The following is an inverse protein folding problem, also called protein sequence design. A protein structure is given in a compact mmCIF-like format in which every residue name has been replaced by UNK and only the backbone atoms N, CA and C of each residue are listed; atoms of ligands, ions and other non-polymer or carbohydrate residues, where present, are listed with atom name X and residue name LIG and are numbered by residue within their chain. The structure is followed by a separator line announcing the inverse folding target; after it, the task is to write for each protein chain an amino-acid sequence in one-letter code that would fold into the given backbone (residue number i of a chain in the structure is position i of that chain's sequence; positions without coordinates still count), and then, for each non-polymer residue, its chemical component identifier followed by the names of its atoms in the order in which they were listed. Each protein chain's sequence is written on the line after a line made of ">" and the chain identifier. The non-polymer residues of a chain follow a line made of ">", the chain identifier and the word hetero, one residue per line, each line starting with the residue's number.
data_IF_599893542743
#
_entry.id   IF_599893542743
#
_cell.length_a   1.000
_cell.length_b   1.000
_cell.length_c   1.000
_cell.angle_alpha   90.00
_cell.angle_beta   90.00
_cell.angle_gamma   90.00
#
_symmetry.space_group_name_H-M   'P 1'
#
loop_
_entity.id
_entity.type
_entity.pdbx_description
1 polymer ?
#
# COMPACT_ATOMS: atom_id res chain seq x y z
N UNK A 1 8.77 16.45 9.99
CA UNK A 1 9.68 15.60 10.10
C UNK A 1 10.35 15.33 8.84
N UNK A 2 11.86 16.39 8.15
CA UNK A 2 11.78 16.04 6.96
C UNK A 2 12.31 14.36 6.94
N UNK A 3 13.71 14.14 7.94
CA UNK A 3 13.98 12.46 7.44
C UNK A 3 13.10 11.44 6.89
N UNK A 4 11.42 11.48 7.70
CA UNK A 4 11.13 10.68 7.60
C UNK A 4 10.26 10.68 6.03
N UNK A 5 9.87 11.92 5.99
CA UNK A 5 9.61 12.06 4.53
C UNK A 5 10.57 11.93 2.81
N UNK A 6 11.62 12.47 3.09
CA UNK A 6 12.11 12.28 2.41
C UNK A 6 13.12 10.72 2.26
N UNK A 7 13.01 10.03 3.57
CA UNK A 7 12.92 8.21 3.60
C UNK A 7 11.82 8.12 2.89
N UNK A 8 10.54 8.06 3.16
CA UNK A 8 9.21 7.51 2.02
C UNK A 8 9.71 8.01 0.50
N UNK A 9 9.69 9.26 0.53
CA UNK A 9 10.07 9.01 -1.32
C UNK A 9 10.91 8.68 -1.88
N UNK A 10 12.20 8.51 -1.18
CA UNK A 10 12.98 7.46 -1.65
C UNK A 10 13.13 5.68 -1.42
N UNK A 11 11.60 5.58 -0.87
CA UNK A 11 11.64 3.92 -0.64
C UNK A 11 10.60 3.61 -1.44
N UNK A 12 9.48 4.88 -2.69
CA UNK A 12 8.95 4.81 -3.37
C UNK A 12 9.68 4.72 -4.63
N UNK A 13 10.68 5.57 -4.88
CA UNK A 13 11.55 5.92 -6.21
C UNK A 13 11.89 4.80 -6.21
N UNK A 14 12.67 3.91 -5.24
CA UNK A 14 13.53 2.87 -4.86
C UNK A 14 12.50 1.15 -5.52
N UNK A 15 11.19 1.76 -4.89
CA UNK A 15 10.70 0.78 -5.40
C UNK A 15 10.18 0.46 -6.72
N UNK A 16 9.68 1.70 -7.44
CA UNK A 16 9.40 1.67 -8.58
C UNK A 16 10.38 1.51 -9.98
N UNK A 17 11.77 1.96 -9.51
CA UNK A 17 12.96 1.21 -10.10
C UNK A 17 12.55 -0.17 -10.41
N UNK A 18 13.19 -0.55 -8.67
CA UNK A 18 13.15 -2.23 -8.83
C UNK A 18 12.06 -3.09 -9.20
N UNK A 19 10.93 -2.49 -9.11
CA UNK A 19 9.49 -2.95 -10.24
C UNK A 19 9.68 -3.14 -11.46
N UNK A 20 9.97 -1.85 -12.16
CA UNK A 20 10.76 -1.64 -13.44
C UNK A 20 12.09 -2.76 -13.85
N UNK A 21 12.62 -2.70 -13.04
CA UNK A 21 13.76 -3.84 -13.59
C UNK A 21 13.36 -5.63 -13.49
N UNK A 22 12.74 -5.67 -12.59
CA UNK A 22 12.00 -7.05 -12.03
C UNK A 22 10.85 -7.50 -13.39
N UNK A 23 10.42 -6.48 -14.44
CA UNK A 23 9.28 -6.18 -14.80
C UNK A 23 10.40 -6.95 -16.57
N UNK A 24 11.30 -6.15 -16.80
CA UNK A 24 12.22 -6.14 -17.87
C UNK A 24 12.92 -7.71 -17.61
N UNK A 25 13.26 -7.99 -16.59
CA UNK A 25 13.97 -9.02 -16.39
C UNK A 25 12.82 -10.35 -16.53
N UNK A 26 11.54 -10.11 -16.45
CA UNK A 26 10.66 -11.05 -16.20
C UNK A 26 10.43 -11.22 -18.52
N UNK A 27 10.23 -9.94 -19.18
CA UNK A 27 10.37 -10.12 -20.34
C UNK A 27 11.60 -11.08 -20.76
N UNK A 28 12.67 -10.07 -20.78
CA UNK A 28 13.94 -10.99 -20.91
C UNK A 28 14.07 -12.65 -21.08
N UNK A 29 13.34 -12.90 -19.60
CA UNK A 29 13.20 -14.53 -19.30
C UNK A 29 12.55 -15.11 -20.35
N UNK A 30 11.45 -14.30 -20.81
CA UNK A 30 10.59 -14.99 -22.02
C UNK A 30 11.02 -14.62 -23.53
N UNK A 31 11.81 -13.74 -23.91
CA UNK A 31 12.08 -13.33 -25.51
C UNK A 31 13.97 -14.33 -24.95
N UNK A 32 14.48 -14.88 -24.16
CA UNK A 32 15.31 -15.68 -24.20
C UNK A 32 15.01 -17.05 -24.78
N UNK A 33 13.46 -17.71 -24.96
CA UNK A 33 13.36 -18.73 -25.38
C UNK A 33 12.64 -18.23 -26.54
N UNK A 34 11.75 -17.92 -26.68
CA UNK A 34 10.78 -17.10 -28.00
C UNK A 34 11.21 -16.44 -28.55
N UNK A 35 10.87 -16.31 -29.91
CA UNK A 35 10.83 -14.85 -31.22
C UNK A 35 9.96 -13.90 -30.88
N UNK A 36 8.61 -14.09 -30.18
CA UNK A 36 7.96 -13.37 -30.05
C UNK A 36 7.77 -12.27 -29.00
N UNK A 37 7.37 -11.43 -28.42
CA UNK A 37 7.39 -10.57 -27.85
C UNK A 37 6.53 -10.85 -26.91
N UNK A 38 6.65 -11.33 -25.51
CA UNK A 38 5.52 -11.02 -24.49
C UNK A 38 4.87 -10.20 -24.34
N UNK A 39 5.13 -8.93 -24.39
CA UNK A 39 4.80 -7.41 -24.12
C UNK A 39 3.64 -7.15 -25.08
N UNK A 40 2.79 -8.10 -25.81
CA UNK A 40 2.41 -7.10 -27.57
C UNK A 40 0.93 -6.66 -26.89
N UNK A 41 1.03 -5.25 -26.59
CA UNK A 41 -0.29 -4.42 -26.84
C UNK A 41 -1.06 -4.52 -27.10
N UNK A 42 -1.18 -4.77 -28.63
CA UNK A 42 -2.01 -5.56 -29.86
C UNK A 42 -3.14 -6.90 -28.95
N UNK A 43 -2.31 -7.78 -27.91
CA UNK A 43 -2.99 -8.63 -27.64
C UNK A 43 -3.73 -8.28 -26.66
N UNK A 44 -5.16 -9.20 -26.72
CA UNK A 44 -6.18 -9.18 -25.50
C UNK A 44 -5.69 -9.98 -24.40
N UNK A 45 -4.83 -10.68 -24.28
CA UNK A 45 -4.79 -11.37 -22.92
C UNK A 45 -3.42 -9.96 -22.33
N UNK A 46 -2.82 -9.72 -22.85
CA UNK A 46 -2.24 -8.41 -22.00
C UNK A 46 -2.59 -7.01 -21.87
N UNK A 47 -3.99 -6.89 -22.81
CA UNK A 47 -4.71 -5.67 -22.05
C UNK A 47 -5.69 -6.37 -21.14
N UNK A 48 -6.18 -7.64 -21.34
CA UNK A 48 -6.80 -8.15 -20.20
C UNK A 48 -5.98 -8.07 -18.74
N UNK A 49 -5.17 -8.54 -18.71
CA UNK A 49 -3.67 -8.62 -17.84
C UNK A 49 -4.07 -7.09 -17.30
N UNK A 50 -3.35 -6.04 -17.95
CA UNK A 50 -3.21 -5.10 -17.63
C UNK A 50 -4.17 -4.27 -17.19
N UNK A 51 -5.37 -4.55 -17.31
CA UNK A 51 -6.63 -3.87 -16.82
C UNK A 51 -7.07 -4.55 -15.08
N UNK A 52 -6.96 -5.61 -15.31
CA UNK A 52 -6.72 -6.36 -13.94
C UNK A 52 -5.71 -6.02 -13.02
N UNK A 53 -4.82 -5.81 -13.77
CA UNK A 53 -3.95 -5.23 -13.00
C UNK A 53 -3.46 -3.61 -12.08
N UNK A 54 -4.77 -2.98 -12.87
CA UNK A 54 -4.40 -1.63 -12.23
C UNK A 54 -6.03 -1.84 -11.64
N UNK A 55 -7.03 -2.47 -11.50
CA UNK A 55 -7.71 -2.58 -10.79
C UNK A 55 -7.62 -3.16 -9.49
N UNK A 56 -6.27 -4.25 -8.91
CA UNK A 56 -6.18 -5.24 -8.08
C UNK A 56 -5.25 -3.85 -7.25
N UNK A 57 -4.77 -2.99 -7.87
CA UNK A 57 -3.79 -2.05 -7.19
C UNK A 57 -4.71 -0.69 -6.15
N UNK A 58 -6.44 -0.62 -7.02
CA UNK A 58 -7.83 0.53 -6.84
C UNK A 58 -8.22 -0.74 -5.27
N UNK A 59 -8.42 -1.81 -5.54
CA UNK A 59 -8.63 -2.59 -4.58
C UNK A 59 -8.14 -3.00 -3.08
N UNK A 60 -6.48 -2.92 -3.54
CA UNK A 60 -5.59 -3.18 -2.65
C UNK A 60 -5.50 -2.40 -1.08
N UNK A 61 -5.79 -0.97 -2.42
CA UNK A 61 -5.32 0.72 -1.49
C UNK A 61 -7.29 0.30 -1.12
N UNK A 62 -8.03 0.23 -1.24
CA UNK A 62 -9.44 0.11 -0.46
C UNK A 62 -9.47 -0.89 0.69
N UNK A 63 -8.92 -1.95 0.50
CA UNK A 63 -8.82 -2.61 1.72
C UNK A 63 -8.08 -2.79 2.68
N UNK A 64 -6.71 -2.02 2.59
CA UNK A 64 -5.30 -1.33 3.08
C UNK A 64 -6.43 -0.55 4.03
N UNK A 65 -6.90 0.78 3.31
CA UNK A 65 -7.62 1.83 4.21
C UNK A 65 -8.45 1.43 5.16
N UNK A 66 -9.50 0.55 4.89
CA UNK A 66 -10.91 -0.13 5.49
C UNK A 66 -9.90 -0.74 6.83
N UNK A 67 -9.11 -1.71 6.45
CA UNK A 67 -8.19 -2.31 7.61
C UNK A 67 -7.42 -1.36 8.26
N UNK A 68 -7.37 -0.25 7.91
CA UNK A 68 -6.39 0.41 9.13
C UNK A 68 -7.47 1.48 9.65
N UNK A 69 -8.85 1.73 9.27
CA UNK A 69 -9.49 2.45 9.84
C UNK A 69 -10.14 1.45 11.43
N UNK A 70 -10.85 0.23 10.38
CA UNK A 70 -10.80 -0.70 11.44
C UNK A 70 -10.31 -0.64 12.83
N UNK A 71 -9.17 -0.77 12.45
CA UNK A 71 -7.65 -0.79 13.59
C UNK A 71 -8.13 0.51 14.37
N UNK A 72 -8.13 1.63 13.89
CA UNK A 72 -7.76 2.47 14.79
C UNK A 72 -9.07 2.65 15.63
N UNK A 73 -10.19 2.30 14.90
CA UNK A 73 -11.48 2.44 16.11
C UNK A 73 -11.47 1.54 16.93
N UNK A 74 -10.96 0.36 16.91
CA UNK A 74 -10.48 -0.55 18.23
C UNK A 74 -9.68 0.08 18.93
N UNK A 75 -8.78 0.68 18.48
CA UNK A 75 -7.42 1.62 19.84
C UNK A 75 -8.33 2.68 20.50
N UNK A 76 -9.22 3.33 19.59
CA UNK A 76 -9.66 4.68 20.06
C UNK A 76 -10.55 3.99 20.99
N UNK A 77 -11.16 3.18 20.87
CA UNK A 77 -12.43 2.54 21.91
C UNK A 77 -11.71 1.84 23.27
N UNK A 78 -10.60 1.11 22.85
CA UNK A 78 -9.81 0.28 24.07
C UNK A 78 -9.04 2.07 24.96
N UNK A 79 -8.82 3.08 23.98
CA UNK A 79 -8.05 4.14 24.87
C UNK A 79 -9.03 5.05 25.72
N UNK A 80 -10.27 5.26 25.02
CA UNK A 80 -11.18 6.04 26.11
C UNK A 80 -12.05 5.32 27.02
N UNK A 81 -11.56 3.71 27.06
CA UNK A 81 -11.98 2.55 28.05
C UNK A 81 -10.88 3.15 28.98
N UNK A 82 -9.89 2.84 28.85
CA UNK A 82 -8.66 3.05 29.86
C UNK A 82 -8.51 4.42 30.64
N UNK A 83 -8.92 5.77 29.67
CA UNK A 83 -8.78 6.84 30.24
C UNK A 83 -10.03 6.98 30.88
N UNK A 84 -10.98 6.39 30.67
CA UNK A 84 -12.16 7.00 31.63
C UNK A 84 -12.03 6.21 32.72
N UNK A 85 -11.30 5.61 33.13
CA UNK A 85 -11.41 4.84 34.53
C UNK A 85 -10.44 5.99 35.39
N UNK A 86 -11.55 5.89 36.91
CA UNK A 86 -10.32 6.87 37.73
C UNK A 86 -9.21 6.72 38.02
N UNK A 87 -8.77 8.14 38.30
CA UNK A 87 -7.57 8.19 38.75
C UNK A 87 -6.00 7.84 36.89
N UNK A 88 -6.73 7.65 36.01
CA UNK A 88 -5.97 7.48 34.88
C UNK A 88 -5.41 9.01 34.71
N UNK A 89 -6.37 9.67 34.05
CA UNK A 89 -6.40 11.00 33.78
C UNK A 89 -5.47 12.22 34.48
N UNK A 90 -5.81 11.57 35.88
CA UNK A 90 -5.47 12.44 37.34
C UNK A 90 -3.48 11.49 37.09
N UNK A 91 -3.30 10.57 36.67
CA UNK A 91 -2.02 10.32 36.61
C UNK A 91 -1.60 9.31 38.04
N UNK A 92 -2.18 9.53 38.53
CA UNK A 92 -2.67 8.06 39.51
C UNK A 92 -2.45 6.49 39.22
N UNK A 93 -2.89 6.37 38.49
CA UNK A 93 -3.45 5.19 37.75
C UNK A 93 -2.38 4.94 36.52
N UNK A 94 -1.73 4.08 36.09
CA UNK A 94 -1.06 3.81 34.75
C UNK A 94 -2.24 3.29 34.02
N UNK A 95 -2.09 3.61 32.42
CA UNK A 95 -3.02 3.29 31.55
C UNK A 95 -2.10 1.70 31.30
N UNK A 96 -3.01 0.98 31.01
CA UNK A 96 -2.27 -0.54 30.40
C UNK A 96 -1.81 -0.18 28.76
N UNK A 97 -0.67 0.06 28.86
CA UNK A 97 0.15 0.35 27.54
C UNK A 97 0.45 -1.38 26.76
N UNK A 98 0.78 -2.20 27.20
CA UNK A 98 1.02 -3.70 27.15
C UNK A 98 -0.13 -4.21 26.13
N UNK A 99 -1.31 -3.80 26.55
CA UNK A 99 -2.48 -4.34 26.01
C UNK A 99 -2.64 -3.01 24.52
N UNK A 100 -2.72 -2.38 24.71
CA UNK A 100 -2.80 -1.65 23.18
C UNK A 100 -1.55 -1.79 22.53
N UNK A 101 -0.17 -2.24 22.62
CA UNK A 101 1.05 -2.71 21.63
C UNK A 101 0.55 -3.99 20.97
N UNK A 102 -0.35 -5.11 21.77
CA UNK A 102 -0.67 -6.44 21.67
C UNK A 102 -1.98 -5.95 20.73
N UNK A 103 -2.92 -5.64 21.27
CA UNK A 103 -4.14 -4.79 20.13
C UNK A 103 -3.50 -4.39 19.40
N UNK A 104 -2.74 -3.71 19.03
CA UNK A 104 -1.98 -2.94 17.22
C UNK A 104 -1.30 -4.06 16.91
N UNK A 105 -0.67 -4.37 17.44
CA UNK A 105 0.32 -6.29 16.84
C UNK A 105 -0.72 -7.07 15.88
N UNK A 106 -1.46 -7.43 16.93
CA UNK A 106 -2.16 -8.50 16.42
C UNK A 106 -3.20 -7.67 15.47
N UNK A 107 -3.82 -6.83 15.27
CA UNK A 107 -4.30 -6.30 14.49
C UNK A 107 -3.60 -6.01 13.26
N UNK A 108 -2.59 -5.57 12.77
CA UNK A 108 -1.49 -5.63 12.10
C UNK A 108 -1.20 -6.72 11.63
N UNK A 109 -0.98 -7.81 11.79
CA UNK A 109 -0.51 -9.04 11.47
C UNK A 109 -2.07 -9.91 10.98
N UNK A 110 -3.02 -9.76 11.85
CA UNK A 110 -4.16 -10.19 11.42
C UNK A 110 -4.87 -9.56 9.83
N UNK A 111 -4.66 -8.40 9.73
CA UNK A 111 -5.05 -7.43 8.36
C UNK A 111 -4.08 -7.73 7.45
N UNK A 112 -3.28 -7.84 7.41
CA UNK A 112 -2.48 -7.79 6.71
C UNK A 112 -2.31 -9.58 5.80
N UNK A 113 -3.00 -10.58 6.11
CA UNK A 113 -2.76 -11.38 5.78
C UNK A 113 -3.31 -11.53 4.36
N UNK A 114 -4.92 -11.31 4.42
CA UNK A 114 -5.26 -11.16 3.08
C UNK A 114 -4.44 -10.33 1.71
N UNK A 115 -4.41 -9.24 2.36
CA UNK A 115 -3.11 -8.67 1.15
C UNK A 115 -2.36 -9.37 0.80
N UNK A 116 -1.80 -10.03 1.95
CA UNK A 116 -0.07 -10.91 1.58
C UNK A 116 -0.63 -11.89 0.74
N UNK A 117 -1.75 -12.54 0.46
CA UNK A 117 -2.07 -14.06 0.03
C UNK A 117 -2.65 -13.38 -1.11
N UNK A 118 -2.83 -12.57 -1.31
CA UNK A 118 -3.22 -11.98 -2.78
C UNK A 118 -2.38 -11.36 -3.74
N UNK A 119 -1.07 -10.85 -3.06
CA UNK A 119 0.19 -10.26 -3.80
C UNK A 119 0.55 -11.81 -3.95
N UNK A 120 0.80 -12.98 -3.58
CA UNK A 120 1.42 -14.02 -4.02
C UNK A 120 0.65 -14.93 -5.22
N UNK A 121 -0.82 -15.17 -4.60
CA UNK A 121 -1.80 -15.86 -5.10
C UNK A 121 -1.92 -14.91 -6.86
N UNK A 122 -2.02 -14.01 -6.47
CA UNK A 122 -2.96 -13.60 -7.98
C UNK A 122 -1.84 -13.72 -9.40
N UNK A 123 -0.44 -13.56 -9.36
CA UNK A 123 0.24 -13.99 -10.29
C UNK A 123 0.39 -15.66 -10.52
N UNK A 124 0.45 -16.19 -9.49
CA UNK A 124 0.77 -17.61 -9.78
C UNK A 124 -0.52 -18.24 -10.17
N UNK A 125 -1.85 -17.99 -10.05
CA UNK A 125 -3.12 -18.20 -11.04
C UNK A 125 -3.32 -17.44 -12.29
N UNK A 126 -2.93 -16.05 -12.44
CA UNK A 126 -2.81 -15.24 -13.67
C UNK A 126 -2.19 -16.37 -14.45
N UNK A 127 -1.13 -16.70 -14.53
CA UNK A 127 0.16 -17.35 -15.20
C UNK A 127 -0.30 -18.76 -15.48
N UNK A 128 -0.58 -19.77 -14.66
CA UNK A 128 -1.39 -21.03 -14.68
C UNK A 128 -2.67 -21.14 -15.41
N UNK A 129 -3.20 -20.29 -15.50
CA UNK A 129 -4.61 -19.97 -16.22
C UNK A 129 -4.43 -19.75 -17.46
N UNK A 130 -4.11 -18.40 -17.29
CA UNK A 130 -4.02 -17.59 -18.96
C UNK A 130 -2.58 -17.07 -19.21
N UNK A 131 -1.44 -17.58 -18.86
CA UNK A 131 -0.25 -17.97 -19.33
C UNK A 131 0.46 -16.63 -19.03
N UNK A 132 1.98 -16.59 -19.38
CA UNK A 132 3.13 -15.44 -19.26
C UNK A 132 2.87 -13.89 -19.91
N UNK A 133 1.80 -13.91 -21.17
CA UNK A 133 1.60 -12.83 -21.27
C UNK A 133 0.31 -11.52 -20.49
N UNK A 134 -0.30 -12.79 -20.09
CA UNK A 134 -1.02 -11.61 -19.12
C UNK A 134 -0.56 -11.47 -17.87
N UNK A 135 0.07 -12.45 -17.21
CA UNK A 135 1.12 -12.05 -16.04
C UNK A 135 1.95 -10.72 -16.66
N UNK A 136 2.68 -10.56 -17.60
CA UNK A 136 3.19 -9.52 -18.24
C UNK A 136 1.97 -8.08 -18.55
N UNK A 137 1.10 -8.53 -18.64
CA UNK A 137 -0.05 -7.65 -18.93
C UNK A 137 -0.28 -6.98 -17.25
N UNK A 138 -0.64 -7.73 -16.62
CA UNK A 138 -0.81 -7.79 -15.37
C UNK A 138 -0.29 -6.64 -14.23
N UNK A 139 1.22 -7.24 -14.54
CA UNK A 139 2.60 -6.76 -14.03
C UNK A 139 2.83 -4.85 -14.56
N UNK A 140 2.64 -4.72 -15.84
CA UNK A 140 2.52 -3.37 -15.81
C UNK A 140 1.35 -2.78 -15.66
N UNK A 141 0.06 -3.00 -15.73
CA UNK A 141 -1.20 -2.40 -15.38
C UNK A 141 -1.29 -2.11 -13.78
N UNK A 142 -0.51 -3.31 -12.71
CA UNK A 142 -0.72 -3.19 -11.51
C UNK A 142 0.85 -1.61 -10.97
N UNK A 143 1.57 -1.54 -12.02
CA UNK A 143 2.98 -0.80 -12.07
C UNK A 143 2.19 0.54 -12.28
N UNK A 144 1.71 0.72 -13.63
CA UNK A 144 1.46 2.03 -13.77
C UNK A 144 0.24 3.03 -13.03
N UNK A 145 -0.63 1.93 -12.15
CA UNK A 145 -1.00 2.28 -11.31
C UNK A 145 -0.83 2.59 -10.03
N UNK A 146 -0.01 1.62 -9.55
CA UNK A 146 0.51 1.45 -8.09
C UNK A 146 1.93 2.86 -7.95
N UNK A 147 2.43 3.17 -8.69
CA UNK A 147 3.27 4.10 -8.67
C UNK A 147 3.36 5.58 -8.74
N UNK A 148 2.24 6.08 -9.26
CA UNK A 148 1.61 7.41 -9.29
C UNK A 148 0.91 7.34 -7.59
N UNK A 149 -0.09 6.19 -7.32
CA UNK A 149 -0.86 5.94 -6.61
C UNK A 149 0.04 6.38 -5.09
N UNK A 150 0.83 5.61 -5.23
CA UNK A 150 1.71 5.47 -4.26
C UNK A 150 2.35 7.42 -3.63
N UNK A 151 2.68 7.38 -4.52
CA UNK A 151 3.22 8.79 -4.98
C UNK A 151 2.16 9.84 -4.23
N UNK A 152 0.90 10.14 -4.92
CA UNK A 152 -0.28 10.56 -4.33
C UNK A 152 -0.39 10.56 -3.40
N UNK A 153 -0.15 9.06 -2.62
CA UNK A 153 -0.72 8.80 -0.99
C UNK A 153 0.02 9.70 -0.07
N UNK A 154 1.59 9.64 -0.40
CA UNK A 154 2.82 10.36 0.17
C UNK A 154 2.66 11.78 0.34
N UNK A 155 2.44 12.36 -0.72
CA UNK A 155 2.59 13.72 -0.66
C UNK A 155 1.06 14.58 -0.41
N UNK A 156 -0.23 13.65 -0.55
CA UNK A 156 -1.14 14.25 -0.44
C UNK A 156 -1.48 14.04 1.76
N UNK A 157 -0.97 12.85 1.88
CA UNK A 157 -0.94 12.63 3.31
C UNK A 157 -0.03 14.03 3.88
N UNK A 158 1.55 14.11 3.43
CA UNK A 158 2.31 14.91 3.89
C UNK A 158 1.80 16.06 4.01
N UNK A 159 0.62 17.07 3.14
CA UNK A 159 0.23 17.86 3.17
C UNK A 159 -0.72 17.93 4.26
N UNK A 160 -1.47 17.03 4.79
CA UNK A 160 -2.36 17.16 5.48
C UNK A 160 -1.48 17.23 7.00
N UNK A 161 -1.00 16.33 7.08
CA UNK A 161 0.42 16.52 7.91
C UNK A 161 1.03 18.02 8.47
N UNK A 162 1.62 18.88 7.16
CA UNK A 162 1.72 19.70 7.43
C UNK A 162 1.31 21.11 7.68
N UNK A 163 -0.09 20.67 7.37
CA UNK A 163 -1.06 21.61 7.18
C UNK A 163 -1.73 21.75 8.76
N UNK A 164 -2.14 20.55 9.58
CA UNK A 164 -1.76 20.88 11.13
C UNK A 164 -1.06 21.37 11.72
N UNK A 165 0.38 20.66 11.58
CA UNK A 165 1.75 21.47 12.22
C UNK A 165 2.04 23.23 11.96
N UNK A 166 1.37 23.58 10.83
CA UNK A 166 1.11 24.71 10.48
C UNK A 166 0.51 25.77 11.21
N UNK A 167 -1.07 24.91 11.84
CA UNK A 167 -2.00 25.58 12.67
C UNK A 167 -1.47 25.62 13.78
N UNK A 168 -0.63 24.12 14.45
CA UNK A 168 -0.67 24.41 15.38
C UNK A 168 0.45 25.03 15.74
N UNK A 169 1.53 25.37 15.13
CA UNK A 169 2.52 26.97 15.71
C UNK A 169 2.31 27.63 15.52
N UNK A 170 0.71 28.53 15.16
CA UNK A 170 -0.08 29.39 15.73
C UNK A 170 0.75 30.22 13.94
N UNK A 171 1.26 29.83 12.94
CA UNK A 171 1.18 30.48 11.84
C UNK A 171 -0.13 31.03 10.92
N UNK A 172 -1.04 30.44 11.55
CA UNK A 172 -2.75 30.64 10.94
C UNK A 172 -3.30 31.70 11.74
N UNK A 173 -3.18 32.55 11.29
CA UNK A 173 -3.73 34.42 12.27
C UNK A 173 -5.26 33.40 12.98
N UNK A 174 -5.64 33.57 13.82
CA UNK A 174 -6.74 33.87 14.71
C UNK A 174 -7.62 32.25 14.88
N UNK A 175 -6.45 31.57 14.16
CA UNK A 175 -6.41 29.83 14.30
C UNK A 175 -5.73 28.97 15.13
N UNK A 176 -5.35 28.74 16.31
CA UNK A 176 -4.28 28.30 17.21
C UNK A 176 -4.92 27.34 17.75
N UNK A 177 -4.34 26.00 18.27
CA UNK A 177 -4.51 24.82 18.71
C UNK A 177 -6.02 24.75 19.46
N UNK A 178 -7.03 23.93 19.44
CA UNK A 178 -8.31 23.81 19.70
C UNK A 178 -9.20 24.64 18.93
N UNK A 179 -9.17 25.54 17.56
CA UNK A 179 -9.86 26.17 16.88
C UNK A 179 -10.16 25.09 16.10
N UNK A 180 -11.27 25.40 15.55
CA UNK A 180 -11.92 24.50 14.40
C UNK A 180 -11.36 23.87 13.46
N UNK A 181 -10.55 25.34 12.91
CA UNK A 181 -9.71 24.93 12.05
C UNK A 181 -8.63 23.77 12.25
N UNK A 182 -7.85 23.89 13.60
CA UNK A 182 -7.34 22.76 14.23
C UNK A 182 -8.01 21.93 14.28
N UNK A 183 -9.13 20.86 15.09
CA UNK A 183 -9.63 20.00 14.96
C UNK A 183 -9.93 19.74 13.39
N UNK A 184 -10.78 20.74 12.06
CA UNK A 184 -10.56 20.29 11.14
C UNK A 184 -8.95 19.72 10.20
N UNK A 185 -7.78 19.93 10.76
CA UNK A 185 -6.84 19.79 10.52
C UNK A 185 -6.21 18.05 10.94
N UNK A 186 -6.71 18.30 11.97
CA UNK A 186 -6.39 16.72 12.58
C UNK A 186 -7.26 15.92 12.40
N UNK A 187 -8.70 15.55 11.69
CA UNK A 187 -9.15 14.73 10.99
C UNK A 187 -8.31 14.81 9.31
N UNK A 188 -7.76 15.79 9.19
CA UNK A 188 -7.31 15.85 7.35
C UNK A 188 -5.77 14.85 7.57
N UNK A 189 -5.15 15.31 8.94
CA UNK A 189 -4.26 14.42 9.00
C UNK A 189 -4.17 12.74 9.68
N UNK A 190 -5.41 12.86 10.32
CA UNK A 190 -5.43 10.99 10.50
C UNK A 190 -6.20 10.77 9.26
N UNK A 191 -6.43 10.82 8.24
CA UNK A 191 -6.67 10.47 6.77
C UNK A 191 -5.33 10.34 6.00
N UNK A 192 -5.12 11.12 5.87
CA UNK A 192 -3.50 11.61 5.66
C UNK A 192 -2.32 10.60 6.28
N UNK A 193 -2.34 10.51 7.71
CA UNK A 193 -1.33 9.26 8.11
C UNK A 193 -1.99 7.49 7.23
N UNK A 194 -2.91 7.40 7.31
CA UNK A 194 -3.77 6.36 6.94
C UNK A 194 -3.21 5.99 5.42
N UNK A 195 -3.26 7.22 4.35
CA UNK A 195 -2.67 6.89 3.03
C UNK A 195 -0.77 7.03 2.77
N UNK A 196 -0.36 8.04 3.60
CA UNK A 196 0.64 8.11 3.84
C UNK A 196 1.86 7.17 4.35
N UNK A 197 1.75 6.35 5.65
CA UNK A 197 2.19 5.93 6.33
C UNK A 197 1.83 4.12 6.22
N UNK A 198 0.89 3.74 5.77
CA UNK A 198 -0.12 2.65 5.52
C UNK A 198 -0.09 2.16 4.02
N UNK A 199 -0.89 2.99 3.26
CA UNK A 199 -1.39 2.06 1.58
C UNK A 199 -0.33 2.63 0.80
N UNK A 200 0.38 4.18 0.96
CA UNK A 200 1.36 4.43 0.02
C UNK A 200 2.39 2.99 0.24
N UNK A 201 2.96 3.01 1.28
CA UNK A 201 4.01 1.71 1.50
C UNK A 201 3.83 0.48 0.95
N UNK A 202 2.71 0.20 1.31
CA UNK A 202 1.93 -1.19 1.24
C UNK A 202 1.99 -1.49 0.05
N UNK A 203 1.80 -0.31 -0.89
CA UNK A 203 1.87 -0.46 -2.35
C UNK A 203 3.15 -1.15 -3.34
N UNK A 204 4.31 -0.33 -2.40
CA UNK A 204 5.30 -0.69 -2.92
C UNK A 204 5.82 -2.04 -2.91
N UNK A 205 5.73 -2.95 -1.62
CA UNK A 205 5.68 -3.99 -1.29
C UNK A 205 4.83 -4.89 -2.14
N UNK A 206 3.57 -4.72 -2.35
CA UNK A 206 2.78 -5.67 -3.29
C UNK A 206 3.22 -5.29 -4.33
N UNK A 207 3.62 -4.49 -5.73
CA UNK A 207 4.45 -4.59 -6.63
C UNK A 207 5.60 -5.21 -6.46
N UNK A 208 6.44 -5.03 -6.24
CA UNK A 208 7.69 -5.60 -5.94
C UNK A 208 7.28 -7.42 -5.76
N UNK A 209 6.55 -7.54 -4.59
CA UNK A 209 5.97 -9.16 -4.40
C UNK A 209 5.83 -10.08 -5.34
N UNK A 210 4.63 -9.06 -6.13
CA UNK A 210 4.09 -10.16 -7.26
C UNK A 210 4.89 -10.24 -8.90
N UNK A 211 5.84 -9.06 -8.85
CA UNK A 211 7.09 -8.65 -9.76
C UNK A 211 7.92 -10.05 -10.11
N UNK A 212 8.22 -10.06 -7.88
CA UNK A 212 9.62 -11.23 -7.95
C UNK A 212 9.21 -12.63 -7.93
N UNK A 213 7.78 -13.27 -7.68
CA UNK A 213 6.57 -14.34 -7.55
C UNK A 213 6.86 -14.43 -9.56
N UNK A 214 6.09 -13.21 -10.19
CA UNK A 214 6.27 -14.17 -11.46
C UNK A 214 7.38 -14.35 -12.40
N UNK A 215 8.12 -13.45 -11.78
CA UNK A 215 9.60 -13.39 -13.05
C UNK A 215 10.19 -14.93 -11.90
N UNK A 216 10.16 -15.39 -10.68
CA UNK A 216 10.49 -16.75 -10.28
C UNK A 216 9.93 -17.79 -11.41
N UNK A 217 8.50 -17.66 -11.98
CA UNK A 217 7.49 -18.48 -12.15
C UNK A 217 7.49 -18.17 -13.39
N UNK A 218 8.20 -17.42 -14.77
CA UNK A 218 8.24 -17.32 -15.47
C UNK A 218 8.19 -18.35 -16.74
N UNK A 219 9.28 -18.87 -16.41
CA UNK A 219 9.78 -20.35 -17.33
C UNK A 219 8.48 -21.51 -17.11
N UNK A 220 7.73 -21.58 -15.71
CA UNK A 220 7.04 -22.22 -15.54
C UNK A 220 5.53 -22.16 -16.48
N UNK A 221 5.05 -21.27 -16.38
CA UNK A 221 3.94 -20.60 -16.95
C UNK A 221 4.72 -20.64 -18.61
N UNK A 222 5.41 -20.64 -19.16
CA UNK A 222 5.33 -20.55 -20.61
C UNK A 222 5.18 -22.49 -21.06
N UNK A 223 5.33 -23.13 -20.28
CA UNK A 223 5.44 -24.96 -20.40
C UNK A 223 3.69 -25.39 -19.90
N UNK A 224 3.42 -24.54 -18.56
CA UNK A 224 2.12 -25.26 -18.11
C UNK A 224 1.31 -23.94 -18.26
N UNK A 225 0.33 -23.58 -18.87
CA UNK A 225 -0.88 -23.14 -18.69
C UNK A 225 -2.35 -23.81 -19.69
N UNK A 226 -3.32 -23.28 -18.59
CA UNK A 226 -4.62 -23.85 -19.21
C UNK A 226 -5.22 -23.25 -20.42
N UNK A 227 -5.42 -22.17 -20.46
CA UNK A 227 -5.65 -21.72 -21.83
C UNK A 227 -4.47 -21.25 -22.97
N UNK A 228 -4.52 -21.67 -23.61
CA UNK A 228 -3.28 -21.33 -24.77
C UNK A 228 -4.05 -20.13 -26.27
#
# INVERSE_FOLDING_TARGET
>A
NPPAAIGKGFAIGSAAFATVSLIVAYVGNYTAINTEPVLNMASYIVVAGGIIGGALIEYFSALLTDNTIESARLMADEGDRQLSRPGVLEGTVRPDYNRCIEMAARQALKKMLLPSVLALLIPIVGGFVFGVEFVGGLLIGATIVAIPRAIFMGNSGGAFDNAKKYIESGSLEGHGKGSDAHKASVVGDTVGDTRKDVVGVALDIFIKTMSTVANTLATVFQHITLIR
#
